data_IF_303889845060
#
_entry.id   IF_303889845060
#
_cell.length_a   1.000
_cell.length_b   1.000
_cell.length_c   1.000
_cell.angle_alpha   90.00
_cell.angle_beta   90.00
_cell.angle_gamma   90.00
#
_symmetry.space_group_name_H-M   'P 1'
#
loop_
_entity.id
_entity.type
_entity.pdbx_description
1 polymer ?
#
# COMPACT_ATOMS: atom_id res chain seq x y z
N UNK A 1 3.49 -57.32 -20.57
CA UNK A 1 2.43 -56.22 -21.12
C UNK A 1 1.98 -55.64 -20.12
N UNK A 2 2.11 -54.65 -18.86
CA UNK A 2 1.39 -54.48 -17.81
C UNK A 2 2.32 -52.68 -17.60
N UNK A 3 2.98 -52.59 -18.06
CA UNK A 3 3.71 -50.78 -17.11
C UNK A 3 3.26 -49.94 -18.42
N UNK A 4 2.70 -50.10 -19.60
CA UNK A 4 2.32 -49.05 -20.59
C UNK A 4 1.17 -48.44 -20.30
N UNK A 5 0.50 -49.10 -19.78
CA UNK A 5 -1.23 -48.64 -19.17
C UNK A 5 -1.29 -47.46 -18.47
N UNK A 6 -0.75 -47.47 -17.23
CA UNK A 6 -0.40 -46.96 -16.41
C UNK A 6 -0.19 -45.62 -16.36
N UNK A 7 0.67 -45.22 -17.38
CA UNK A 7 1.08 -43.75 -17.71
C UNK A 7 0.19 -42.76 -18.58
N UNK A 8 -0.68 -43.37 -19.07
CA UNK A 8 -1.86 -42.69 -20.05
C UNK A 8 -3.08 -42.08 -18.92
N UNK A 9 -3.07 -42.90 -18.19
CA UNK A 9 -4.17 -41.84 -17.33
C UNK A 9 -3.71 -41.17 -16.67
N UNK A 10 -2.03 -40.69 -15.79
CA UNK A 10 -2.01 -39.80 -15.01
C UNK A 10 -1.69 -38.37 -16.16
N UNK A 11 -1.16 -38.40 -17.56
CA UNK A 11 -1.03 -37.42 -18.46
C UNK A 11 -2.48 -36.75 -18.86
N UNK A 12 -3.74 -37.51 -19.05
CA UNK A 12 -4.79 -36.87 -18.75
C UNK A 12 -5.88 -36.39 -17.25
N UNK A 13 -5.15 -36.52 -16.35
CA UNK A 13 -5.23 -35.91 -15.24
C UNK A 13 -4.69 -34.41 -15.03
N UNK A 14 -3.44 -34.33 -15.22
CA UNK A 14 -2.41 -33.34 -15.62
C UNK A 14 -2.80 -32.24 -16.19
N UNK A 15 -3.15 -32.72 -17.61
CA UNK A 15 -4.35 -31.80 -18.61
C UNK A 15 -5.41 -31.07 -18.06
N UNK A 16 -6.45 -31.96 -17.21
CA UNK A 16 -7.74 -31.52 -16.48
C UNK A 16 -7.55 -30.48 -15.48
N UNK A 17 -6.37 -30.27 -14.62
CA UNK A 17 -6.14 -29.14 -13.74
C UNK A 17 -5.52 -27.99 -14.42
N UNK A 18 -4.70 -28.58 -15.27
CA UNK A 18 -4.19 -27.15 -16.06
C UNK A 18 -5.50 -26.26 -16.96
N UNK A 19 -6.52 -27.06 -17.25
CA UNK A 19 -8.00 -26.37 -17.70
C UNK A 19 -8.41 -25.85 -16.61
N UNK A 20 -8.89 -26.28 -15.65
CA UNK A 20 -9.38 -25.21 -14.54
C UNK A 20 -8.83 -24.28 -13.76
N UNK A 21 -7.81 -24.21 -13.88
CA UNK A 21 -6.96 -23.13 -13.27
C UNK A 21 -7.01 -21.85 -14.36
N UNK A 22 -7.10 -21.75 -16.30
CA UNK A 22 -7.18 -21.79 -17.07
C UNK A 22 -8.59 -20.20 -16.95
N UNK A 23 -9.72 -21.45 -16.46
CA UNK A 23 -11.28 -20.84 -16.54
C UNK A 23 -11.23 -19.90 -15.44
N UNK A 24 -10.42 -19.94 -14.28
CA UNK A 24 -10.36 -18.94 -13.33
C UNK A 24 -9.47 -17.56 -13.15
N UNK A 25 -8.44 -17.27 -14.29
CA UNK A 25 -7.53 -16.77 -14.85
C UNK A 25 -8.28 -15.61 -15.77
N UNK A 26 -9.41 -16.34 -16.64
CA UNK A 26 -10.02 -15.87 -17.39
C UNK A 26 -11.21 -14.26 -16.89
N UNK A 27 -11.70 -14.73 -15.82
CA UNK A 27 -12.40 -14.07 -14.74
C UNK A 27 -11.97 -12.39 -14.59
N UNK A 28 -10.29 -12.91 -14.06
CA UNK A 28 -9.70 -11.61 -13.22
C UNK A 28 -8.87 -10.61 -15.03
N UNK A 29 -8.89 -11.12 -16.02
CA UNK A 29 -8.90 -10.57 -16.95
C UNK A 29 -9.60 -9.66 -17.86
N UNK A 30 -11.40 -9.68 -17.49
CA UNK A 30 -12.24 -8.98 -17.59
C UNK A 30 -12.47 -8.20 -16.35
N UNK A 31 -12.03 -8.26 -15.71
CA UNK A 31 -12.11 -7.02 -14.68
C UNK A 31 -11.31 -6.19 -14.90
N UNK A 32 -9.64 -6.45 -15.32
CA UNK A 32 -9.08 -5.67 -15.39
C UNK A 32 -9.26 -4.70 -17.00
N UNK A 33 -9.20 -5.75 -18.39
CA UNK A 33 -10.17 -5.02 -19.04
C UNK A 33 -11.52 -4.14 -19.08
N UNK A 34 -12.23 -4.24 -18.43
CA UNK A 34 -13.56 -3.57 -18.16
C UNK A 34 -12.25 -2.00 -17.72
N UNK A 35 -11.68 -2.16 -16.46
CA UNK A 35 -10.85 -0.52 -15.75
C UNK A 35 -10.17 -0.14 -17.09
N UNK A 36 -9.10 -0.74 -17.93
CA UNK A 36 -8.75 -0.51 -19.16
C UNK A 36 -9.56 0.57 -20.36
N UNK A 37 -10.62 -0.35 -20.47
CA UNK A 37 -11.83 0.00 -21.65
C UNK A 37 -12.23 0.96 -21.62
N UNK A 38 -12.29 0.95 -19.89
CA UNK A 38 -12.92 2.27 -19.35
C UNK A 38 -12.22 3.60 -19.72
N UNK A 39 -10.84 3.14 -18.94
CA UNK A 39 -9.98 4.60 -19.32
C UNK A 39 -9.86 5.34 -20.84
N UNK A 40 -10.41 4.51 -22.13
CA UNK A 40 -10.33 5.08 -23.18
C UNK A 40 -11.74 5.54 -23.78
N UNK A 41 -12.42 5.34 -23.15
CA UNK A 41 -14.33 5.67 -23.85
C UNK A 41 -15.47 6.01 -22.53
N UNK A 42 -15.24 5.60 -21.49
CA UNK A 42 -16.69 5.51 -20.77
C UNK A 42 -16.55 7.33 -19.82
N UNK A 43 -17.87 7.12 -20.02
CA UNK A 43 -18.93 8.24 -19.17
C UNK A 43 -19.02 7.52 -18.28
N UNK A 44 -19.20 8.22 -16.31
CA UNK A 44 -19.38 8.17 -15.30
C UNK A 44 -20.42 6.73 -14.87
N UNK A 45 -21.19 6.79 -15.94
CA UNK A 45 -22.36 5.42 -16.07
C UNK A 45 -21.49 4.28 -16.29
N UNK A 46 -20.32 3.87 -17.11
CA UNK A 46 -19.77 2.68 -17.20
C UNK A 46 -18.95 2.24 -15.56
N UNK A 47 -18.33 3.03 -15.08
CA UNK A 47 -17.77 2.57 -13.64
C UNK A 47 -18.37 1.60 -12.85
N UNK A 48 -19.60 1.32 -13.28
CA UNK A 48 -20.45 1.08 -11.97
C UNK A 48 -20.43 1.80 -10.89
N UNK A 49 -21.31 0.91 -10.00
CA UNK A 49 -21.55 1.87 -8.40
C UNK A 49 -20.03 1.97 -7.34
N UNK A 50 -20.06 3.17 -6.66
CA UNK A 50 -18.98 2.68 -5.51
C UNK A 50 -19.16 1.76 -4.63
N UNK A 51 -19.72 1.42 -4.55
CA UNK A 51 -19.91 0.12 -3.23
C UNK A 51 -19.97 -1.38 -4.14
N UNK A 52 -20.06 -1.83 -5.64
CA UNK A 52 -20.10 -2.43 -6.33
C UNK A 52 -18.28 -2.54 -6.19
N UNK A 53 -17.14 -1.46 -6.69
CA UNK A 53 -16.33 -1.12 -7.00
C UNK A 53 -15.46 -1.75 -5.46
N UNK A 54 -16.07 -1.21 -4.12
CA UNK A 54 -15.23 -1.43 -3.28
C UNK A 54 -15.54 -3.08 -2.67
N UNK A 55 -16.63 -3.85 -3.22
CA UNK A 55 -17.28 -4.97 -3.05
C UNK A 55 -16.44 -5.89 -3.63
N UNK A 56 -15.70 -5.60 -5.03
CA UNK A 56 -15.18 -6.50 -6.13
C UNK A 56 -13.58 -6.17 -5.21
N UNK A 57 -12.98 -5.29 -5.05
CA UNK A 57 -11.55 -4.80 -3.72
C UNK A 57 -11.63 -5.87 -3.06
N UNK A 58 -12.77 -5.92 -2.25
CA UNK A 58 -12.60 -6.70 -0.84
C UNK A 58 -12.48 -8.29 -0.58
N UNK A 59 -11.77 -8.74 0.41
CA UNK A 59 -10.81 -8.09 1.49
C UNK A 59 -9.97 -7.22 0.97
N UNK A 60 -9.94 -5.59 1.49
CA UNK A 60 -8.67 -4.79 1.11
C UNK A 60 -7.76 -5.39 1.63
N UNK A 61 -6.39 -5.31 1.05
CA UNK A 61 -5.32 -6.04 1.31
C UNK A 61 -4.32 -3.90 1.99
N UNK A 62 -4.26 -4.06 2.79
CA UNK A 62 -3.25 -2.46 2.78
C UNK A 62 -1.49 -2.71 3.14
N UNK A 63 -1.49 -2.49 1.61
CA UNK A 63 -0.22 -1.95 1.08
C UNK A 63 0.85 -0.62 1.70
N UNK A 64 1.68 -0.99 2.66
CA UNK A 64 2.27 0.18 3.59
C UNK A 64 3.68 -0.03 3.68
N UNK A 65 4.11 0.80 2.68
CA UNK A 65 5.33 0.99 2.72
C UNK A 65 6.05 2.30 3.93
N UNK A 66 7.24 2.00 4.45
CA UNK A 66 7.54 2.39 5.66
C UNK A 66 7.67 4.14 4.66
N UNK A 67 6.88 5.16 5.71
CA UNK A 67 6.83 6.28 5.40
C UNK A 67 5.92 6.64 4.30
N UNK A 68 5.24 6.25 3.95
CA UNK A 68 3.91 5.85 3.02
C UNK A 68 2.82 6.25 3.59
N UNK A 69 2.57 7.07 4.60
CA UNK A 69 1.42 7.62 5.85
C UNK A 69 0.89 6.60 5.97
N UNK A 70 0.86 6.17 7.36
CA UNK A 70 0.85 5.47 8.52
C UNK A 70 -1.15 5.68 8.72
N UNK A 71 -1.29 7.26 8.77
CA UNK A 71 -2.62 7.95 9.11
C UNK A 71 -3.74 7.12 7.85
N UNK A 72 -3.48 6.64 6.94
CA UNK A 72 -4.23 6.30 5.95
C UNK A 72 -5.45 5.10 6.54
N UNK A 73 -4.73 4.17 7.17
CA UNK A 73 -5.85 3.49 8.42
C UNK A 73 -6.91 4.27 8.54
N UNK A 74 -6.64 5.07 8.54
CA UNK A 74 -8.29 6.01 8.84
C UNK A 74 -9.25 5.91 7.84
N UNK A 75 -8.41 6.05 6.52
CA UNK A 75 -9.65 6.10 5.74
C UNK A 75 -10.09 4.61 5.18
N UNK A 76 -9.35 3.54 5.64
CA UNK A 76 -9.76 2.36 5.89
C UNK A 76 -10.81 1.73 6.53
N UNK A 77 -10.59 2.56 7.60
CA UNK A 77 -11.55 1.87 8.42
C UNK A 77 -13.24 2.28 8.21
N UNK A 78 -12.72 3.89 7.56
CA UNK A 78 -14.37 4.29 7.81
C UNK A 78 -14.46 4.57 6.32
N UNK A 79 -14.29 3.37 5.30
CA UNK A 79 -15.16 3.02 4.39
C UNK A 79 -16.45 2.04 4.72
N UNK A 80 -17.28 1.92 3.74
CA UNK A 80 -18.52 1.82 4.36
C UNK A 80 -18.61 0.03 4.32
N UNK A 81 -18.91 -0.28 5.35
CA UNK A 81 -19.39 -1.93 5.46
C UNK A 81 -17.31 -2.92 5.91
N UNK A 82 -16.12 -1.52 5.43
CA UNK A 82 -15.08 -2.71 5.96
C UNK A 82 -14.98 -2.92 7.17
N UNK A 83 -15.03 -1.72 8.18
CA UNK A 83 -14.91 -2.03 9.68
C UNK A 83 -15.92 -1.58 10.95
N UNK A 84 -17.31 -2.44 10.09
CA UNK A 84 -18.64 -2.61 10.97
C UNK A 84 -18.51 -2.76 12.30
N UNK A 85 -17.75 -3.42 12.78
CA UNK A 85 -17.41 -3.40 14.33
C UNK A 85 -16.38 -2.38 14.90
N UNK A 86 -16.26 -1.47 14.16
CA UNK A 86 -14.89 -0.78 14.67
C UNK A 86 -16.07 0.63 15.37
N UNK A 87 -16.56 0.28 16.32
CA UNK A 87 -16.96 2.00 17.53
C UNK A 87 -16.16 3.76 17.13
N UNK A 88 -14.73 3.30 16.49
CA UNK A 88 -14.41 4.21 16.31
C UNK A 88 -13.98 5.08 15.02
N UNK A 89 -14.09 5.94 14.49
CA UNK A 89 -13.73 6.60 13.48
C UNK A 89 -12.22 7.03 13.18
N UNK A 90 -11.13 6.26 14.34
CA UNK A 90 -9.92 7.21 14.78
C UNK A 90 -9.09 6.26 15.19
N UNK A 91 -7.79 5.72 14.95
CA UNK A 91 -7.02 4.60 15.15
C UNK A 91 -5.81 5.70 15.22
N UNK A 92 -5.46 5.78 16.74
CA UNK A 92 -4.01 6.21 17.04
C UNK A 92 -3.75 6.39 18.23
N UNK A 93 -2.57 7.05 18.54
CA UNK A 93 -1.95 6.33 20.31
C UNK A 93 -3.23 7.27 20.80
N UNK A 94 -3.89 7.76 21.20
CA UNK A 94 -4.95 8.26 22.05
C UNK A 94 -6.25 7.33 22.15
N UNK A 95 -6.66 6.76 21.36
CA UNK A 95 -7.30 5.88 21.07
C UNK A 95 -6.87 4.19 21.38
N UNK A 96 -5.47 3.92 21.07
CA UNK A 96 -5.15 2.63 21.14
C UNK A 96 -4.05 2.59 22.16
N UNK A 97 -3.37 3.61 22.23
CA UNK A 97 -1.87 4.08 23.05
C UNK A 97 -1.12 3.87 22.27
N UNK A 98 0.16 3.84 22.89
CA UNK A 98 2.03 4.35 22.20
C UNK A 98 1.99 3.41 20.83
N UNK A 99 1.08 1.88 21.10
CA UNK A 99 1.09 0.80 20.14
C UNK A 99 0.09 1.06 19.09
N UNK A 100 -0.94 1.65 19.18
CA UNK A 100 -1.65 1.75 18.21
C UNK A 100 -1.63 0.78 17.12
N UNK A 101 -0.51 1.26 16.49
CA UNK A 101 -0.22 0.21 14.74
C UNK A 101 -0.63 -0.98 15.20
N UNK A 102 0.64 -1.85 16.30
CA UNK A 102 0.48 -3.35 16.41
C UNK A 102 -1.05 -3.36 17.09
N UNK A 103 -1.44 -2.44 18.44
CA UNK A 103 -2.51 -3.20 18.75
C UNK A 103 -4.11 -3.01 17.72
N UNK A 104 -3.86 -1.86 16.91
CA UNK A 104 -4.82 -1.95 15.65
C UNK A 104 -5.50 -3.78 15.65
N UNK A 105 -3.78 -4.05 14.46
CA UNK A 105 -3.90 -4.80 13.31
C UNK A 105 -3.88 -6.42 14.21
N UNK A 106 -3.49 -6.92 15.27
CA UNK A 106 -3.39 -7.68 16.26
C UNK A 106 -4.46 -8.09 16.92
N UNK A 107 -5.32 -6.96 17.62
CA UNK A 107 -6.05 -6.93 18.56
C UNK A 107 -7.71 -6.57 18.04
N UNK A 108 -7.72 -5.61 17.46
CA UNK A 108 -8.82 -4.50 16.49
C UNK A 108 -9.57 -5.46 15.78
N UNK A 109 -8.49 -5.50 14.86
CA UNK A 109 -8.43 -5.35 13.20
C UNK A 109 -9.43 -6.53 12.80
N UNK A 110 -8.94 -7.74 13.75
CA UNK A 110 -9.62 -9.31 13.38
C UNK A 110 -10.63 -9.23 13.40
N UNK A 111 -11.32 -8.62 14.47
CA UNK A 111 -13.29 -9.10 15.11
C UNK A 111 -14.03 -8.02 14.87
N UNK A 112 -13.34 -6.76 13.76
CA UNK A 112 -14.02 -5.95 13.71
C UNK A 112 -13.80 -5.13 12.04
N UNK A 113 -12.89 -5.58 11.01
CA UNK A 113 -13.00 -5.34 9.97
C UNK A 113 -13.23 -6.29 9.34
N UNK A 114 -13.78 -6.69 8.76
CA UNK A 114 -14.67 -7.95 7.81
C UNK A 114 -14.27 -7.50 6.43
N UNK A 115 -14.17 -6.17 6.08
CA UNK A 115 -13.72 -6.16 4.86
C UNK A 115 -12.49 -5.58 4.35
N UNK A 116 -11.66 -6.20 5.92
CA UNK A 116 -10.02 -5.84 5.08
C UNK A 116 -9.00 -6.88 5.95
N UNK A 117 -8.10 -7.32 5.14
CA UNK A 117 -7.13 -8.31 5.61
C UNK A 117 -6.35 -7.51 6.69
N UNK A 118 -6.37 -8.14 7.73
CA UNK A 118 -5.58 -7.77 9.13
C UNK A 118 -4.47 -8.20 8.56
N UNK A 119 -3.05 -7.83 8.31
CA UNK A 119 -1.78 -8.46 8.45
C UNK A 119 -0.62 -7.77 9.43
N UNK A 120 0.00 -7.99 10.05
CA UNK A 120 0.71 -7.73 11.12
C UNK A 120 2.22 -8.54 11.07
N UNK A 121 3.16 -7.77 10.65
CA UNK A 121 3.10 -6.31 10.65
C UNK A 121 2.91 -5.68 9.32
N UNK A 122 2.24 -4.16 9.01
CA UNK A 122 1.80 -3.86 8.00
C UNK A 122 2.83 -3.70 6.95
N UNK A 123 4.43 -3.69 7.28
CA UNK A 123 5.29 -3.82 6.45
C UNK A 123 6.08 -5.02 5.69
N UNK A 124 5.26 -5.82 5.49
CA UNK A 124 5.39 -7.13 4.50
C UNK A 124 5.74 -7.28 3.40
N UNK A 125 6.23 -7.70 3.23
CA UNK A 125 6.43 -7.97 1.58
C UNK A 125 5.76 -8.62 0.44
N UNK A 126 5.02 -8.57 -0.44
CA UNK A 126 3.74 -9.18 -1.33
C UNK A 126 4.76 -9.70 -2.39
N UNK A 127 6.09 -10.01 -2.33
CA UNK A 127 7.38 -10.73 -3.06
C UNK A 127 6.44 -12.59 -3.70
N UNK A 128 5.70 -13.01 -2.38
CA UNK A 128 5.70 -14.48 -2.93
C UNK A 128 4.60 -14.28 -4.06
N UNK A 129 4.59 -15.31 -4.92
CA UNK A 129 3.76 -15.41 -6.07
C UNK A 129 2.50 -15.46 -5.72
N UNK A 130 2.47 -16.27 -5.24
CA UNK A 130 1.08 -16.68 -4.39
C UNK A 130 0.35 -15.44 -3.48
N UNK A 131 1.03 -14.83 -3.07
CA UNK A 131 0.43 -13.66 -2.37
C UNK A 131 0.25 -12.47 -2.80
N UNK A 132 0.56 -12.32 -3.98
CA UNK A 132 0.74 -11.01 -5.21
C UNK A 132 -0.66 -11.63 -5.78
N UNK A 133 -0.64 -12.93 -6.11
CA UNK A 133 -1.53 -13.43 -7.58
C UNK A 133 -3.00 -13.64 -6.42
N UNK A 134 -3.16 -13.79 -5.28
CA UNK A 134 -4.26 -13.94 -4.56
C UNK A 134 -4.70 -12.47 -4.25
N UNK A 135 -4.04 -11.68 -3.94
CA UNK A 135 -4.40 -10.38 -3.61
C UNK A 135 -4.22 -9.46 -4.93
N UNK A 136 -4.31 -9.34 -6.15
CA UNK A 136 -4.80 -8.71 -6.78
C UNK A 136 -5.79 -8.44 -7.23
N UNK A 137 -5.86 -7.00 -7.47
CA UNK A 137 -7.23 -5.95 -7.84
C UNK A 137 -7.62 -5.89 -6.04
N UNK A 138 -6.97 -5.99 -4.98
CA UNK A 138 -7.61 -6.33 -3.85
C UNK A 138 -7.02 -4.75 -3.05
N UNK A 139 -5.01 -4.48 -3.33
CA UNK A 139 -4.25 -4.07 -3.01
C UNK A 139 -4.60 -2.13 -2.69
N UNK A 140 -4.40 -1.93 -2.03
CA UNK A 140 -4.73 -0.41 -1.19
C UNK A 140 -3.04 0.02 -0.91
N UNK A 141 -2.74 1.08 -1.18
CA UNK A 141 -1.85 2.03 -0.38
C UNK A 141 -1.46 3.72 -0.86
N UNK A 142 -0.85 4.26 -0.05
CA UNK A 142 -0.11 5.20 -0.53
C UNK A 142 1.23 5.24 -1.06
N UNK A 143 1.92 6.08 -1.70
CA UNK A 143 3.41 5.72 -2.35
C UNK A 143 3.82 7.26 -2.32
N UNK A 144 5.22 7.65 -2.15
CA UNK A 144 5.91 8.84 -1.94
C UNK A 144 7.28 8.88 -2.66
N UNK A 145 7.39 10.24 -3.06
CA UNK A 145 8.28 10.40 -3.74
C UNK A 145 9.77 9.53 -2.88
N UNK A 146 10.39 8.95 -3.39
CA UNK A 146 11.87 8.34 -3.20
C UNK A 146 12.69 8.75 -1.65
N UNK A 147 12.64 10.17 -2.60
CA UNK A 147 13.89 10.73 -1.88
C UNK A 147 13.14 11.78 -0.99
N UNK A 148 12.17 12.12 -0.64
CA UNK A 148 11.24 12.23 0.34
C UNK A 148 10.80 11.24 1.47
N UNK A 149 10.79 10.00 0.98
CA UNK A 149 10.48 8.87 1.34
C UNK A 149 12.13 7.90 2.75
N UNK A 150 13.82 8.55 2.19
CA UNK A 150 14.51 7.86 2.27
C UNK A 150 14.64 9.19 3.55
N UNK A 151 14.82 10.49 3.06
CA UNK A 151 14.90 11.94 4.64
C UNK A 151 13.92 11.50 5.69
N UNK A 152 12.57 11.45 5.55
CA UNK A 152 11.70 11.05 6.06
C UNK A 152 12.15 9.83 6.77
N UNK A 153 12.50 8.66 6.33
CA UNK A 153 12.73 7.39 7.34
C UNK A 153 13.95 8.16 7.96
N UNK A 154 15.16 8.45 7.86
CA UNK A 154 16.49 9.11 8.17
C UNK A 154 16.08 9.60 9.28
N UNK A 155 15.40 10.81 9.34
CA UNK A 155 14.70 11.93 9.96
C UNK A 155 13.78 11.30 11.19
N UNK A 156 13.32 9.83 11.40
CA UNK A 156 12.90 9.08 11.80
C UNK A 156 13.64 8.00 12.51
N UNK A 157 15.25 8.11 12.56
CA UNK A 157 15.94 7.44 13.06
C UNK A 157 16.22 7.27 14.59
N UNK A 158 15.85 6.07 15.21
CA UNK A 158 15.73 5.99 16.53
C UNK A 158 14.54 6.45 17.65
N UNK A 159 13.55 7.31 16.44
CA UNK A 159 12.15 7.40 17.11
C UNK A 159 11.14 6.51 16.19
N UNK A 160 11.26 4.70 17.14
CA UNK A 160 10.59 3.94 16.42
C UNK A 160 8.63 4.23 16.81
N UNK A 161 7.83 2.84 16.41
CA UNK A 161 6.78 3.50 17.26
C UNK A 161 6.81 3.61 19.11
N UNK A 162 5.78 4.57 19.31
CA UNK A 162 6.03 4.82 20.93
C UNK A 162 6.27 3.87 21.58
N UNK A 163 5.96 2.74 21.49
CA UNK A 163 5.82 1.43 22.36
C UNK A 163 6.94 0.29 22.20
N UNK A 164 7.80 0.79 21.36
CA UNK A 164 8.78 0.29 21.26
C UNK A 164 10.19 1.17 22.14
N UNK A 165 10.52 1.02 23.01
CA UNK A 165 12.14 1.87 22.87
C UNK A 165 13.13 1.16 22.21
N UNK A 166 12.73 1.55 20.88
CA UNK A 166 14.32 1.21 20.13
C UNK A 166 15.33 2.16 20.95
N UNK A 167 15.37 3.02 21.73
CA UNK A 167 16.35 3.29 22.17
C UNK A 167 17.38 2.97 22.69
N UNK A 168 17.01 1.57 23.50
CA UNK A 168 17.53 0.47 23.71
C UNK A 168 18.45 -0.04 22.98
N UNK A 169 17.62 -0.58 22.16
CA UNK A 169 18.55 -0.78 21.08
C UNK A 169 19.02 -0.12 19.74
N UNK A 170 19.25 0.97 19.74
CA UNK A 170 19.82 1.96 18.71
C UNK A 170 20.43 2.86 20.01
N UNK A 171 20.41 3.36 20.95
CA UNK A 171 21.80 4.20 22.04
C UNK A 171 22.80 3.32 21.74
N UNK A 172 23.34 2.22 21.00
CA UNK A 172 24.53 1.91 21.48
C UNK A 172 24.99 1.82 19.66
N UNK A 173 23.79 2.12 18.55
CA UNK A 173 24.44 1.63 17.44
C UNK A 173 24.35 3.77 17.12
N UNK A 174 25.99 4.23 16.46
CA UNK A 174 25.65 5.27 15.94
C UNK A 174 24.80 5.44 15.10
N UNK A 175 23.78 6.71 14.83
CA UNK A 175 23.21 7.14 13.19
C UNK A 175 24.49 6.76 12.18
N UNK A 176 24.58 6.11 11.28
CA UNK A 176 24.82 5.80 9.86
C UNK A 176 24.99 7.83 9.39
N UNK A 177 25.97 7.81 8.90
CA UNK A 177 26.43 9.01 7.80
C UNK A 177 24.86 8.53 6.86
N UNK A 178 24.97 9.93 6.22
CA UNK A 178 23.36 10.33 5.69
C UNK A 178 23.23 9.31 4.44
N UNK A 179 24.28 9.10 3.32
CA UNK A 179 24.34 8.74 2.48
C UNK A 179 24.68 7.22 2.26
N UNK A 180 25.44 6.57 3.68
CA UNK A 180 25.61 5.30 3.85
C UNK A 180 24.56 4.20 4.13
N UNK A 181 23.08 5.39 5.07
CA UNK A 181 21.68 4.89 5.48
C UNK A 181 20.89 5.22 4.22
N UNK A 182 21.12 6.28 3.18
CA UNK A 182 20.40 6.75 1.76
C UNK A 182 20.70 5.03 1.39
N UNK A 183 21.81 4.64 0.84
CA UNK A 183 22.48 3.68 0.07
C UNK A 183 21.79 1.99 0.64
N UNK A 184 21.53 1.98 1.87
CA UNK A 184 20.94 0.72 2.55
C UNK A 184 19.66 0.82 2.00
N UNK A 185 18.60 2.03 2.44
CA UNK A 185 17.29 2.19 2.08
C UNK A 185 17.06 2.34 0.85
N UNK A 186 18.03 2.07 -0.22
CA UNK A 186 17.83 1.68 -1.69
C UNK A 186 16.38 1.02 -2.37
N UNK A 187 15.58 1.22 -2.77
CA UNK A 187 14.76 0.01 -3.21
C UNK A 187 13.99 -0.45 -2.68
N UNK A 188 13.47 0.76 -1.43
CA UNK A 188 12.66 -0.32 -0.59
C UNK A 188 11.45 -0.12 -0.60
N UNK A 189 10.57 0.44 -1.61
CA UNK A 189 8.96 -0.06 -2.02
C UNK A 189 8.99 -1.01 -3.02
N UNK A 190 10.51 -1.31 -4.06
CA UNK A 190 10.96 -2.30 -5.02
C UNK A 190 10.87 -3.84 -4.10
N UNK A 191 11.82 -3.21 -2.93
CA UNK A 191 12.09 -4.66 -2.08
C UNK A 191 10.75 -4.89 -1.61
N UNK A 192 9.89 -4.44 -1.01
CA UNK A 192 8.53 -5.05 -0.34
C UNK A 192 7.79 -5.28 -1.73
N UNK A 193 7.61 -4.69 -2.72
CA UNK A 193 6.99 -5.18 -3.77
C UNK A 193 7.18 -6.63 -4.52
N UNK A 194 8.67 -7.17 -4.36
CA UNK A 194 8.86 -8.29 -5.08
C UNK A 194 9.32 -9.55 -4.19
N UNK A 195 9.60 -9.31 -2.61
CA UNK A 195 10.27 -10.52 -1.69
C UNK A 195 9.35 -11.28 -1.80
N UNK A 196 10.35 -12.50 -2.09
CA UNK A 196 9.35 -13.76 -2.08
C UNK A 196 9.53 -14.42 -0.65
N UNK A 197 10.30 -13.94 0.50
CA UNK A 197 10.56 -14.80 1.67
C UNK A 197 11.76 -14.01 2.35
N UNK A 198 10.74 -13.04 3.36
CA UNK A 198 10.84 -12.87 4.55
C UNK A 198 9.85 -11.99 5.28
N UNK A 199 9.32 -13.11 6.75
CA UNK A 199 8.92 -12.48 7.91
C UNK A 199 9.95 -11.76 8.17
N UNK A 200 9.91 -10.34 7.80
CA UNK A 200 10.32 -9.05 8.10
C UNK A 200 9.49 -8.85 9.98
N UNK A 201 9.79 -9.40 10.89
CA UNK A 201 8.95 -9.81 11.99
C UNK A 201 10.03 -7.95 12.73
N UNK A 202 8.70 -7.33 12.55
CA UNK A 202 9.37 -6.08 13.97
C UNK A 202 9.96 -5.32 13.07
N UNK A 203 9.76 -4.60 12.19
CA UNK A 203 11.01 -3.48 11.65
C UNK A 203 11.99 -3.53 11.53
N UNK A 204 12.86 -4.76 11.33
CA UNK A 204 13.93 -5.35 10.57
C UNK A 204 14.03 -4.09 9.09
N UNK A 205 15.53 -3.70 9.38
CA UNK A 205 16.10 -3.30 8.11
C UNK A 205 15.47 -4.18 6.84
N UNK A 206 14.88 -3.58 5.48
CA UNK A 206 14.95 -4.64 4.73
C UNK A 206 16.15 -5.45 4.45
N UNK A 207 16.12 -6.80 4.08
CA UNK A 207 17.49 -7.35 3.97
C UNK A 207 17.79 -6.78 3.25
N UNK A 208 19.02 -6.03 3.69
CA UNK A 208 19.75 -4.97 2.91
C UNK A 208 20.90 -5.75 2.07
N UNK A 209 21.07 -7.12 2.36
CA UNK A 209 22.07 -7.92 1.89
C UNK A 209 21.62 -8.05 0.27
N UNK A 210 20.22 -7.72 -0.55
CA UNK A 210 20.32 -7.81 -1.58
C UNK A 210 19.79 -6.35 -2.08
N UNK A 211 20.96 -6.41 -2.99
CA UNK A 211 20.59 -5.14 -3.75
C UNK A 211 19.35 -5.37 -5.11
N UNK A 212 18.39 -4.09 -5.17
CA UNK A 212 17.52 -4.76 -5.86
C UNK A 212 17.59 -3.74 -7.33
N UNK A 213 17.63 -5.11 -8.03
CA UNK A 213 17.63 -4.59 -9.43
C UNK A 213 17.05 -3.79 -10.55
N UNK A 214 17.09 -3.47 -11.57
CA UNK A 214 15.97 -2.74 -12.78
C UNK A 214 15.07 -3.92 -12.90
N UNK A 215 15.20 -4.70 -12.92
CA UNK A 215 13.97 -5.83 -13.14
C UNK A 215 13.24 -5.87 -12.26
N UNK A 216 13.77 -5.97 -10.72
CA UNK A 216 12.69 -5.70 -9.67
C UNK A 216 12.29 -4.33 -9.52
N UNK A 217 12.68 -3.82 -10.16
CA UNK A 217 11.63 -2.47 -10.18
C UNK A 217 11.04 -2.45 -11.01
N UNK A 218 10.96 -2.92 -12.34
CA UNK A 218 10.00 -3.59 -13.58
C UNK A 218 8.59 -4.44 -13.23
N UNK A 219 9.72 -5.38 -12.26
CA UNK A 219 8.02 -5.82 -11.65
C UNK A 219 7.57 -5.12 -10.74
N UNK A 220 7.98 -4.81 -9.61
CA UNK A 220 7.15 -3.90 -8.71
C UNK A 220 6.50 -2.98 -9.50
N UNK A 221 6.52 -2.16 -10.51
CA UNK A 221 6.33 -1.27 -11.27
C UNK A 221 4.97 -1.80 -11.80
N UNK A 222 4.91 -3.02 -12.47
CA UNK A 222 3.69 -4.13 -13.18
C UNK A 222 3.14 -4.79 -11.98
N UNK A 223 3.17 -4.52 -10.71
CA UNK A 223 2.46 -4.97 -9.44
C UNK A 223 1.51 -3.93 -9.38
N UNK A 224 2.82 -2.52 -9.10
CA UNK A 224 1.95 -1.17 -8.90
C UNK A 224 0.32 -0.82 -9.69
N UNK A 225 0.77 -1.17 -11.09
CA UNK A 225 -0.15 -0.82 -12.47
C UNK A 225 -1.56 -2.09 -12.58
N UNK A 226 -1.06 -3.20 -12.20
CA UNK A 226 -2.19 -4.46 -12.45
C UNK A 226 -2.55 -4.69 -11.14
N UNK A 227 -1.58 -4.59 -10.11
CA UNK A 227 -2.58 -5.32 -8.80
C UNK A 227 -2.91 -4.37 -7.79
N UNK A 228 -2.87 -3.25 -8.00
CA UNK A 228 -3.95 -2.13 -6.92
C UNK A 228 -5.20 -1.95 -7.50
N UNK A 229 -5.91 -2.01 -6.45
CA UNK A 229 -7.49 -1.02 -6.51
C UNK A 229 -7.59 0.11 -6.42
N UNK A 230 -6.59 0.74 -5.41
CA UNK A 230 -6.28 2.19 -5.52
C UNK A 230 -4.65 2.24 -5.04
N UNK A 231 -4.36 3.33 -5.82
CA UNK A 231 -2.94 3.69 -5.72
C UNK A 231 -3.30 5.66 -5.15
N UNK A 232 -2.92 5.98 -3.81
CA UNK A 232 -2.52 7.30 -3.72
C UNK A 232 -1.07 7.87 -3.64
N UNK A 233 -0.92 8.84 -3.37
CA UNK A 233 0.51 9.32 -3.23
C UNK A 233 0.12 10.41 -1.91
N UNK A 234 1.63 10.49 -1.11
CA UNK A 234 1.30 10.81 0.48
C UNK A 234 1.82 12.91 0.25
N UNK A 235 2.31 13.16 -0.78
CA UNK A 235 2.38 14.34 -1.02
C UNK A 235 1.16 15.09 -1.52
N UNK A 236 0.05 14.29 -2.25
CA UNK A 236 -1.07 14.26 -2.51
C UNK A 236 -2.03 13.97 -1.55
N UNK A 237 -1.99 14.05 -0.17
CA UNK A 237 -2.66 13.54 0.40
C UNK A 237 -4.12 13.69 0.86
N UNK A 238 -4.56 15.51 0.80
CA UNK A 238 -6.09 15.57 0.58
C UNK A 238 -6.72 15.11 -0.83
N UNK A 239 -6.16 15.01 -1.98
CA UNK A 239 -6.63 14.59 -3.13
C UNK A 239 -6.95 13.51 -3.31
N UNK A 240 -5.68 12.47 -2.50
CA UNK A 240 -5.65 10.55 -2.34
C UNK A 240 -6.71 10.37 -1.46
N UNK A 241 -6.92 10.86 -0.46
CA UNK A 241 -7.80 10.54 0.35
C UNK A 241 -9.42 10.73 -0.25
N UNK A 242 -9.76 12.14 -1.26
CA UNK A 242 -10.58 12.42 -1.73
C UNK A 242 -11.09 11.60 -2.65
N UNK A 243 -10.57 10.81 -3.57
CA UNK A 243 -10.23 10.08 -5.05
C UNK A 243 -10.65 8.34 -4.58
N UNK A 244 -10.06 8.36 -3.36
CA UNK A 244 -10.61 7.02 -2.39
C UNK A 244 -12.04 6.99 -1.78
N UNK A 245 -12.77 8.02 -1.35
CA UNK A 245 -14.38 8.02 -1.67
C UNK A 245 -14.78 8.05 -2.22
N UNK A 246 -14.12 8.64 -3.78
CA UNK A 246 -14.85 9.08 -5.23
C UNK A 246 -15.01 7.47 -5.63
N UNK A 247 -13.73 6.41 -5.52
CA UNK A 247 -13.52 5.18 -6.06
C UNK A 247 -14.34 4.19 -5.79
N UNK A 248 -14.52 4.09 -3.71
CA UNK A 248 -14.96 3.01 -3.28
C UNK A 248 -16.15 3.60 -2.49
N UNK A 249 -16.56 4.98 -2.50
CA UNK A 249 -18.08 5.45 -1.60
C UNK A 249 -17.73 5.99 -0.24
N UNK A 250 -18.99 6.35 0.94
CA UNK A 250 -18.39 6.43 1.96
C UNK A 250 -18.03 8.65 1.69
N UNK A 251 -18.66 8.86 3.19
CA UNK A 251 -17.77 10.45 3.60
C UNK A 251 -17.15 10.20 4.02
N UNK A 252 -16.30 12.03 3.38
CA UNK A 252 -14.86 11.89 4.12
C UNK A 252 -14.97 11.93 5.29
N UNK A 253 -14.00 11.68 6.43
CA UNK A 253 -13.90 12.42 7.87
C UNK A 253 -12.57 12.90 8.18
N UNK A 254 -13.03 14.07 9.59
CA UNK A 254 -11.89 14.93 9.66
C UNK A 254 -10.54 13.91 10.19
N UNK A 255 -10.72 13.05 10.75
CA UNK A 255 -9.76 11.64 11.29
C UNK A 255 -8.81 11.40 10.26
N UNK A 256 -9.67 10.88 8.71
CA UNK A 256 -8.62 11.03 7.91
C UNK A 256 -7.29 11.57 7.27
N UNK A 257 -7.71 13.55 7.67
CA UNK A 257 -6.93 14.45 6.90
C UNK A 257 -5.79 14.67 8.51
N UNK A 258 -5.92 13.76 9.54
CA UNK A 258 -5.01 14.32 10.33
C UNK A 258 -3.69 13.19 10.52
N UNK A 259 -2.49 13.96 10.87
CA UNK A 259 -0.95 12.93 10.78
C UNK A 259 -1.30 12.06 12.48
N UNK A 260 -1.71 11.46 12.49
CA UNK A 260 -1.38 10.45 13.84
C UNK A 260 -0.45 9.60 14.17
N UNK A 261 0.85 10.41 12.94
CA UNK A 261 2.11 9.55 13.09
C UNK A 261 3.45 10.85 12.83
N UNK A 262 2.99 11.98 13.74
CA UNK A 262 4.31 13.16 13.04
C UNK A 262 4.96 12.79 13.36
N UNK A 263 6.30 13.20 12.82
CA UNK A 263 7.55 12.75 12.53
C UNK A 263 8.23 13.63 14.11
N UNK A 264 9.21 13.12 14.74
CA UNK A 264 9.65 14.23 15.86
C UNK A 264 10.46 15.56 15.63
N UNK A 265 10.66 15.55 13.84
CA UNK A 265 11.17 17.03 14.06
C UNK A 265 9.69 18.01 13.73
N UNK A 266 8.77 17.25 13.84
CA UNK A 266 7.19 18.18 13.42
C UNK A 266 6.78 18.69 12.33
N UNK A 267 7.64 17.95 11.78
CA UNK A 267 7.15 17.74 10.33
C UNK A 267 5.98 16.56 9.79
N UNK A 268 5.10 17.28 9.43
CA UNK A 268 3.67 16.51 9.01
C UNK A 268 4.22 15.95 7.58
N UNK A 269 3.14 15.35 6.67
CA UNK A 269 3.13 15.06 5.61
C UNK A 269 2.91 15.77 3.79
N UNK A 270 2.75 17.35 4.55
CA UNK A 270 2.35 18.49 3.88
C UNK A 270 3.42 19.29 3.66
N UNK A 271 5.06 18.84 4.17
CA UNK A 271 6.14 19.67 4.60
C UNK A 271 6.97 18.67 4.06
N UNK A 272 7.54 19.12 2.74
CA UNK A 272 9.03 19.05 2.13
C UNK A 272 10.19 19.07 3.38
N UNK A 273 11.22 17.17 3.28
CA UNK A 273 12.44 17.66 3.26
C UNK A 273 13.03 18.42 2.79
N UNK A 274 14.25 19.17 2.73
CA UNK A 274 15.43 19.73 2.32
C UNK A 274 15.80 18.74 1.27
N UNK A 275 15.79 18.81 0.31
CA UNK A 275 16.70 17.29 -0.70
C UNK A 275 17.84 17.95 -0.70
N UNK A 276 18.65 19.34 -0.45
CA UNK A 276 19.65 19.30 -0.66
C UNK A 276 20.41 18.63 0.37
N UNK A 277 20.00 17.83 1.29
CA UNK A 277 20.67 17.07 2.51
C UNK A 277 20.94 15.41 1.81
N UNK A 278 20.70 15.08 0.37
CA UNK A 278 20.68 13.92 -0.11
C UNK A 278 21.83 14.15 -1.16
N UNK A 279 22.76 15.75 -1.30
CA UNK A 279 24.50 15.33 -1.39
C UNK A 279 24.68 14.42 -2.99
N UNK A 280 23.32 14.82 -3.83
CA UNK A 280 22.70 14.17 -5.31
C UNK A 280 22.57 12.99 -5.24
N UNK A 281 22.28 12.20 -3.66
CA UNK A 281 21.59 10.48 -3.48
C UNK A 281 20.75 10.61 -4.63
N UNK A 282 20.25 9.85 -4.89
CA UNK A 282 18.34 9.70 -5.75
C UNK A 282 18.55 7.92 -5.77
N UNK A 283 17.12 7.53 -5.10
CA UNK A 283 16.97 6.07 -5.23
C UNK A 283 15.67 6.09 -6.75
N UNK A 284 17.36 5.92 -7.35
CA UNK A 284 16.43 5.39 -9.45
C UNK A 284 15.76 4.57 -9.07
N UNK A 285 16.01 3.30 -8.26
CA UNK A 285 15.42 2.07 -8.25
C UNK A 285 14.08 2.15 -8.06
N UNK A 286 13.36 2.81 -6.99
CA UNK A 286 12.31 3.15 -6.28
C UNK A 286 11.29 4.28 -7.36
N UNK A 287 12.41 4.93 -7.87
CA UNK A 287 11.40 6.20 -8.94
C UNK A 287 11.42 5.23 -9.87
N UNK A 288 11.30 4.20 -10.26
CA UNK A 288 10.51 3.14 -11.66
C UNK A 288 9.25 2.81 -10.83
N UNK A 289 8.85 2.59 -9.29
CA UNK A 289 7.75 2.25 -8.68
C UNK A 289 6.79 3.73 -8.63
N UNK A 290 7.57 4.90 -7.99
CA UNK A 290 6.90 6.07 -8.02
C UNK A 290 6.29 6.65 -8.89
N UNK A 291 7.02 5.94 -10.36
CA UNK A 291 6.83 7.01 -11.68
C UNK A 291 5.24 6.24 -11.85
N UNK A 292 5.17 4.40 -11.56
CA UNK A 292 4.01 3.77 -12.00
C UNK A 292 2.80 4.31 -11.13
N UNK A 293 3.26 4.37 -9.79
CA UNK A 293 1.88 5.13 -8.80
C UNK A 293 1.86 6.38 -9.47
N UNK A 294 2.79 7.25 -10.07
CA UNK A 294 2.15 8.45 -10.20
C UNK A 294 1.48 8.58 -11.18
N UNK A 295 1.08 7.54 -12.42
CA UNK A 295 1.10 7.17 -13.92
C UNK A 295 -0.79 6.98 -13.60
N UNK A 296 -0.78 5.88 -11.95
CA UNK A 296 -1.79 5.16 -11.73
C UNK A 296 -2.68 6.54 -11.04
N UNK A 297 -1.94 7.23 -10.35
CA UNK A 297 -2.74 8.14 -9.71
C UNK A 297 -3.73 9.50 -10.61
N UNK A 298 -2.45 9.73 -11.12
CA UNK A 298 -2.78 10.65 -12.13
C UNK A 298 -4.04 9.88 -13.21
N UNK A 299 -4.43 8.78 -13.83
CA UNK A 299 -5.35 8.54 -14.77
C UNK A 299 -6.61 8.21 -13.61
N UNK A 300 -6.73 7.59 -12.39
CA UNK A 300 -7.53 7.92 -11.74
C UNK A 300 -8.10 9.24 -11.39
N UNK A 301 -7.37 9.86 -10.86
CA UNK A 301 -7.52 11.24 -10.71
C UNK A 301 -8.48 12.00 -11.66
N UNK A 302 -7.96 12.03 -13.01
CA UNK A 302 -9.14 12.24 -13.75
C UNK A 302 -10.55 11.27 -14.41
N UNK A 303 -9.75 10.06 -13.80
CA UNK A 303 -11.15 9.00 -14.26
C UNK A 303 -12.58 8.87 -13.30
N UNK A 304 -12.12 9.51 -12.32
CA UNK A 304 -13.23 10.01 -11.11
C UNK A 304 -13.20 11.29 -11.02
N UNK A 305 -13.00 12.50 -11.98
CA UNK A 305 -13.14 13.50 -11.98
C UNK A 305 -12.97 14.21 -10.20
N UNK A 306 -11.01 14.30 -9.95
CA UNK A 306 -11.24 14.40 -8.97
C UNK A 306 -9.85 15.88 -8.70
N UNK A 307 -10.71 16.71 -8.36
CA UNK A 307 -9.86 17.69 -8.22
C UNK A 307 -10.22 19.09 -6.88
N UNK A 308 -9.58 19.86 -6.68
CA UNK A 308 -9.62 20.80 -5.63
C UNK A 308 -10.79 21.36 -5.38
N UNK A 309 -11.68 21.59 -6.43
CA UNK A 309 -13.34 22.03 -6.68
C UNK A 309 -14.25 20.98 -6.27
N UNK A 310 -13.82 19.58 -6.62
CA UNK A 310 -14.64 18.66 -6.72
C UNK A 310 -14.86 17.74 -5.30
N UNK A 311 -13.58 17.95 -4.62
CA UNK A 311 -13.41 17.39 -3.34
C UNK A 311 -13.63 18.32 -2.15
N UNK A 312 -14.27 19.53 -2.41
CA UNK A 312 -14.46 20.38 -1.59
C UNK A 312 -15.71 19.41 -0.05
N UNK A 313 -16.60 18.91 -1.15
CA UNK A 313 -16.99 18.03 0.23
C UNK A 313 -16.20 17.73 1.47
N UNK A 314 -15.16 16.55 1.10
CA UNK A 314 -14.38 16.32 1.82
C UNK A 314 -13.30 17.43 2.33
N UNK A 315 -13.07 18.38 1.95
CA UNK A 315 -11.95 19.17 2.60
C UNK A 315 -13.10 19.84 3.77
N UNK A 316 -13.96 19.77 3.90
CA UNK A 316 -14.74 20.78 4.39
C UNK A 316 -15.12 20.07 6.10
N UNK A 317 -14.62 18.96 5.74
CA UNK A 317 -14.72 17.94 7.61
C UNK A 317 -13.26 18.50 7.93
N UNK A 318 -12.38 19.13 7.44
CA UNK A 318 -10.95 19.49 7.75
C UNK A 318 -11.17 19.92 9.52
N UNK A 319 -10.89 19.73 10.47
CA UNK A 319 -10.69 20.41 11.34
C UNK A 319 -12.07 20.61 12.26
N UNK A 320 -12.92 20.13 11.88
CA UNK A 320 -14.18 19.81 12.32
C UNK A 320 -14.29 19.16 13.92
#
# INVERSE_FOLDING_TARGET
>A
MSVAFKTARAFCLFAMLCILDAAHIDDIWETQLLQRKLVLTGTETELGLPEERLKAAEPLWWFHCPKCGTSFVNSLINLPGVCPGLALHKVDSTTLGPCFGPNFFTNVCPSSCSGMECVFPPHQGLGNYTDYAARKGRLVGLFRDPDQRVLSLYHSWGHGPGCFDWSDTFNNMTRPPFLEYADLMKGGMTYQLTQVDQRSTAGTPLDVHRPMTSEDAKEASRRVREGFAFVGLTEEWDLSICLFHKMFGGQCHAEEFEDVRPTSSGKNASVDYDTSELMGFHDDIDEVVYSAALDVFKANVALYNVSQDSCQPCFSVRGS
#
